data_IF_160408348747
#
_entry.id   IF_160408348747
#
_cell.length_a   1.000
_cell.length_b   1.000
_cell.length_c   1.000
_cell.angle_alpha   90.00
_cell.angle_beta   90.00
_cell.angle_gamma   90.00
#
_symmetry.space_group_name_H-M   'P 1'
#
loop_
_entity.id
_entity.type
_entity.pdbx_description
1 polymer ?
#
# COMPACT_ATOMS: atom_id res chain seq x y z
N UNK A 1 -38.68 -91.66 5.43
CA UNK A 1 -38.22 -90.06 6.50
C UNK A 1 -36.64 -89.91 5.69
N UNK A 2 -36.16 -89.23 5.87
CA UNK A 2 -34.99 -88.67 6.09
C UNK A 2 -33.53 -88.65 5.28
N UNK A 3 -33.70 -88.53 3.71
CA UNK A 3 -32.51 -88.86 3.31
C UNK A 3 -32.29 -87.52 2.20
N UNK A 4 -33.30 -86.51 1.61
CA UNK A 4 -33.18 -86.18 0.63
C UNK A 4 -33.64 -84.17 1.24
N UNK A 5 -33.50 -84.03 2.75
CA UNK A 5 -33.53 -82.64 3.13
C UNK A 5 -32.28 -81.74 3.35
N UNK A 6 -31.27 -82.25 3.26
CA UNK A 6 -29.91 -82.23 3.58
C UNK A 6 -28.90 -81.77 2.32
N UNK A 7 -29.07 -82.34 1.25
CA UNK A 7 -28.49 -81.74 -0.47
C UNK A 7 -29.01 -80.70 -0.55
N UNK A 8 -29.84 -79.79 -0.42
CA UNK A 8 -30.63 -79.34 -0.66
C UNK A 8 -29.97 -77.58 0.06
N UNK A 9 -29.77 -78.00 0.75
CA UNK A 9 -29.35 -76.72 1.84
C UNK A 9 -27.53 -76.52 2.22
N UNK A 10 -26.97 -77.42 1.39
CA UNK A 10 -25.58 -76.75 1.22
C UNK A 10 -24.57 -76.57 -0.39
N UNK A 11 -25.61 -76.18 -0.86
CA UNK A 11 -25.38 -75.51 -1.87
C UNK A 11 -26.03 -74.11 -2.71
N UNK A 12 -26.55 -73.47 -1.84
CA UNK A 12 -26.49 -71.94 -1.67
C UNK A 12 -25.72 -71.47 -0.73
N UNK A 13 -24.37 -71.66 -0.59
CA UNK A 13 -23.39 -70.83 -0.18
C UNK A 13 -23.07 -69.66 -1.08
N UNK A 14 -24.29 -68.68 -0.54
CA UNK A 14 -24.26 -67.17 -1.05
C UNK A 14 -22.81 -66.63 -1.27
N UNK A 15 -22.67 -66.65 -2.55
CA UNK A 15 -21.39 -65.52 -3.06
C UNK A 15 -21.55 -64.15 -2.97
N UNK A 16 -22.23 -63.67 -1.86
CA UNK A 16 -22.25 -62.53 -1.55
C UNK A 16 -20.77 -61.94 -1.37
N UNK A 17 -20.29 -60.94 -2.56
CA UNK A 17 -18.83 -60.16 -2.37
C UNK A 17 -18.96 -59.01 -1.35
N UNK A 18 -18.83 -59.67 -0.21
CA UNK A 18 -19.23 -58.93 0.97
C UNK A 18 -17.87 -57.72 0.50
N UNK A 19 -18.29 -56.14 0.90
CA UNK A 19 -17.43 -55.14 0.85
C UNK A 19 -16.45 -55.32 2.20
N UNK A 20 -14.84 -55.00 1.67
CA UNK A 20 -14.10 -55.22 2.49
C UNK A 20 -13.85 -53.99 3.26
N UNK A 21 -14.15 -54.14 4.38
CA UNK A 21 -13.65 -53.32 5.92
C UNK A 21 -12.41 -53.77 6.06
N UNK A 22 -11.39 -52.53 6.24
CA UNK A 22 -9.93 -52.80 7.06
C UNK A 22 -10.56 -51.93 8.15
N UNK A 23 -10.31 -52.59 9.44
CA UNK A 23 -10.78 -52.24 10.87
C UNK A 23 -12.00 -51.30 11.33
N UNK A 24 -12.76 -52.26 10.37
CA UNK A 24 -14.37 -51.99 10.50
C UNK A 24 -15.38 -53.06 10.31
N UNK A 25 -16.20 -53.38 10.81
CA UNK A 25 -17.39 -54.42 10.49
C UNK A 25 -18.44 -53.70 9.76
N UNK A 26 -18.54 -52.04 9.65
CA UNK A 26 -19.44 -51.39 8.84
C UNK A 26 -18.77 -50.46 8.22
N UNK A 27 -18.20 -51.55 6.82
CA UNK A 27 -17.72 -51.04 5.62
C UNK A 27 -18.64 -49.37 4.88
N UNK A 28 -18.02 -48.39 4.42
CA UNK A 28 -18.89 -47.72 4.47
C UNK A 28 -19.70 -47.81 2.67
N UNK A 29 -20.95 -48.16 2.38
CA UNK A 29 -21.14 -48.36 0.79
C UNK A 29 -20.98 -48.16 -0.18
N UNK A 30 -20.36 -46.96 -0.48
CA UNK A 30 -19.67 -46.40 -1.26
C UNK A 30 -18.31 -46.73 -1.95
N UNK A 31 -17.53 -47.75 -1.03
CA UNK A 31 -15.86 -47.71 -1.24
C UNK A 31 -16.02 -49.14 -1.63
N UNK A 32 -15.02 -49.15 -3.10
CA UNK A 32 -14.26 -50.48 -3.22
C UNK A 32 -13.62 -51.16 -1.93
N UNK A 33 -12.99 -50.50 -1.20
CA UNK A 33 -11.91 -50.74 0.18
C UNK A 33 -12.56 -49.61 1.51
N UNK A 34 -12.73 -50.34 2.17
CA UNK A 34 -12.72 -48.83 3.62
C UNK A 34 -11.90 -49.48 4.40
N UNK A 35 -10.40 -48.98 4.64
CA UNK A 35 -9.44 -48.18 5.62
C UNK A 35 -10.49 -47.27 6.57
N UNK A 36 -10.49 -47.80 7.46
CA UNK A 36 -11.59 -47.37 9.15
C UNK A 36 -10.62 -47.01 9.94
N UNK A 37 -10.85 -45.72 10.30
CA UNK A 37 -9.79 -45.01 11.66
C UNK A 37 -10.11 -45.60 13.07
N UNK A 38 -11.42 -46.20 12.71
CA UNK A 38 -12.05 -46.88 14.08
C UNK A 38 -12.61 -47.93 13.86
N UNK A 39 -12.82 -49.29 14.72
CA UNK A 39 -13.44 -50.13 14.42
C UNK A 39 -15.00 -49.98 14.76
N UNK A 40 -15.52 -49.08 15.73
CA UNK A 40 -16.86 -48.56 16.53
C UNK A 40 -16.49 -47.10 15.80
N UNK A 41 -17.50 -46.30 15.00
CA UNK A 41 -17.32 -44.93 14.89
C UNK A 41 -17.94 -43.97 15.72
N UNK A 42 -18.52 -44.73 16.52
CA UNK A 42 -19.51 -44.10 17.69
C UNK A 42 -18.03 -44.44 19.10
N UNK A 43 -17.20 -45.31 19.01
CA UNK A 43 -16.38 -45.41 19.88
C UNK A 43 -15.47 -43.97 20.49
N UNK A 44 -15.29 -43.57 21.88
CA UNK A 44 -15.01 -42.48 22.14
C UNK A 44 -13.62 -42.45 22.77
N UNK A 45 -12.89 -43.86 22.17
CA UNK A 45 -11.45 -44.11 22.65
C UNK A 45 -10.84 -44.45 20.80
N UNK A 46 -9.72 -43.79 20.73
CA UNK A 46 -8.86 -44.74 19.22
C UNK A 46 -9.02 -45.98 19.64
N UNK A 47 -8.37 -46.51 18.51
CA UNK A 47 -8.14 -48.09 18.75
C UNK A 47 -6.89 -47.94 18.70
N UNK A 48 -6.33 -49.25 19.11
CA UNK A 48 -4.46 -49.73 19.64
C UNK A 48 -3.69 -49.77 18.30
N UNK A 49 -4.31 -49.18 16.41
CA UNK A 49 -3.82 -48.95 15.40
C UNK A 49 -4.23 -47.76 14.64
N UNK A 50 -3.23 -47.15 14.47
CA UNK A 50 -3.38 -46.00 13.92
C UNK A 50 -2.93 -45.69 12.69
N UNK A 51 -3.47 -45.34 11.01
CA UNK A 51 -3.26 -44.96 9.83
C UNK A 51 -2.79 -46.55 9.52
N UNK A 52 -2.08 -45.77 8.13
CA UNK A 52 -1.96 -46.67 7.59
C UNK A 52 -0.70 -46.25 6.56
N UNK A 53 0.08 -47.42 6.75
CA UNK A 53 1.65 -47.26 5.51
C UNK A 53 1.24 -47.76 4.66
N UNK A 54 1.75 -46.87 3.61
CA UNK A 54 2.00 -47.06 2.07
C UNK A 54 3.08 -47.77 1.63
N UNK A 55 3.38 -48.10 0.79
CA UNK A 55 4.78 -48.23 0.03
C UNK A 55 5.21 -47.25 -0.16
N UNK A 56 6.61 -47.27 0.24
CA UNK A 56 7.63 -46.39 0.65
C UNK A 56 9.04 -46.82 -0.44
N UNK A 57 8.97 -45.92 -1.36
CA UNK A 57 10.06 -45.75 -2.03
C UNK A 57 11.15 -44.73 -2.18
N UNK A 58 12.66 -44.36 -2.48
CA UNK A 58 13.43 -43.67 -3.28
C UNK A 58 13.14 -42.72 -4.50
N UNK A 59 13.10 -41.92 -4.69
CA UNK A 59 12.96 -41.07 -6.37
C UNK A 59 13.39 -42.39 -7.10
N UNK A 60 14.99 -42.81 -7.43
CA UNK A 60 15.13 -43.65 -8.02
C UNK A 60 14.48 -45.04 -8.07
N UNK A 61 14.00 -45.44 -6.63
CA UNK A 61 13.15 -46.66 -6.97
C UNK A 61 11.49 -46.40 -7.74
N UNK A 62 11.12 -44.86 -7.41
CA UNK A 62 10.06 -44.71 -8.30
C UNK A 62 10.18 -44.70 -9.42
N UNK A 63 11.07 -44.23 -9.47
CA UNK A 63 11.20 -43.82 -11.39
C UNK A 63 11.26 -45.15 -12.30
N UNK A 64 11.88 -46.15 -11.69
CA UNK A 64 11.84 -47.32 -12.06
C UNK A 64 10.48 -48.48 -11.57
N UNK A 65 9.32 -47.73 -11.43
CA UNK A 65 8.15 -48.25 -11.71
C UNK A 65 7.76 -48.16 -12.62
N UNK A 66 7.88 -46.90 -13.57
CA UNK A 66 7.45 -46.80 -14.86
C UNK A 66 5.89 -46.52 -15.24
N UNK A 67 4.92 -45.94 -14.25
CA UNK A 67 3.66 -46.66 -14.36
C UNK A 67 2.99 -45.96 -15.89
N UNK A 68 2.00 -46.67 -16.15
CA UNK A 68 0.85 -45.92 -17.50
C UNK A 68 -0.12 -45.74 -17.30
N UNK A 69 -1.25 -45.55 -18.12
CA UNK A 69 -3.00 -45.18 -18.06
C UNK A 69 -3.05 -46.12 -16.82
N UNK A 70 -2.71 -47.28 -16.80
CA UNK A 70 -3.78 -48.82 -15.73
C UNK A 70 -3.24 -48.04 -14.43
N UNK A 71 -2.50 -47.44 -14.27
CA UNK A 71 -1.61 -47.37 -12.71
C UNK A 71 -2.05 -46.10 -12.13
N UNK A 72 -2.98 -44.64 -13.24
CA UNK A 72 -3.68 -44.09 -12.84
C UNK A 72 -4.34 -43.82 -11.53
N UNK A 73 -3.52 -42.38 -10.19
CA UNK A 73 -3.91 -43.02 -9.37
C UNK A 73 -2.97 -43.42 -8.19
N UNK A 74 -1.92 -44.42 -8.95
CA UNK A 74 -1.29 -44.84 -8.13
C UNK A 74 -0.15 -44.04 -7.12
N UNK A 75 -0.60 -44.34 -5.97
CA UNK A 75 -0.15 -43.41 -4.80
C UNK A 75 1.08 -44.36 -4.02
N UNK A 76 2.41 -43.48 -4.16
CA UNK A 76 3.52 -44.04 -3.16
C UNK A 76 3.97 -43.05 -2.29
N UNK A 77 4.94 -43.14 -1.16
CA UNK A 77 5.22 -42.14 -0.39
C UNK A 77 7.50 -42.05 -0.97
N UNK A 78 7.77 -40.98 -0.96
CA UNK A 78 8.93 -40.99 -1.43
C UNK A 78 9.97 -40.86 -0.28
N UNK A 79 10.58 -41.56 0.41
CA UNK A 79 11.76 -41.73 1.22
C UNK A 79 12.65 -40.23 1.22
N UNK A 80 13.21 -40.27 -0.13
CA UNK A 80 13.85 -38.71 0.19
C UNK A 80 13.31 -37.29 0.02
N UNK A 81 12.06 -37.40 -0.72
CA UNK A 81 11.47 -35.74 -0.38
C UNK A 81 10.46 -35.71 0.79
N UNK A 82 10.32 -37.22 1.33
CA UNK A 82 8.99 -37.12 2.96
C UNK A 82 8.03 -36.90 2.10
N UNK A 83 7.14 -37.09 0.50
CA UNK A 83 6.12 -37.00 0.40
C UNK A 83 5.22 -37.84 0.01
N UNK A 84 4.35 -37.64 -0.40
CA UNK A 84 3.15 -38.80 -1.07
C UNK A 84 3.77 -37.92 -2.29
N UNK A 85 3.75 -39.11 -3.26
CA UNK A 85 3.96 -39.09 -4.88
C UNK A 85 2.81 -39.94 -5.24
N UNK A 86 1.51 -39.52 -6.24
CA UNK A 86 0.96 -39.76 -7.22
C UNK A 86 0.90 -39.80 -8.71
N UNK A 87 0.87 -40.95 -9.11
CA UNK A 87 0.93 -40.83 -10.79
C UNK A 87 -0.59 -40.52 -11.60
N UNK A 88 -0.32 -39.02 -12.03
CA UNK A 88 -1.60 -38.34 -12.89
C UNK A 88 -1.21 -39.09 -14.63
N UNK A 89 -1.78 -39.87 -15.02
CA UNK A 89 -2.04 -40.11 -16.57
C UNK A 89 -3.27 -39.34 -17.54
N UNK A 90 -2.27 -38.15 -18.01
CA UNK A 90 -3.44 -37.83 -18.87
C UNK A 90 -3.48 -38.64 -20.03
N UNK A 91 -5.04 -38.71 -20.67
CA UNK A 91 -5.84 -39.21 -21.38
C UNK A 91 -6.02 -38.71 -23.21
N UNK A 92 -5.76 -37.83 -23.05
CA UNK A 92 -5.86 -36.89 -24.01
C UNK A 92 -4.44 -36.89 -24.66
N UNK A 93 -3.84 -36.61 -23.90
CA UNK A 93 -2.14 -36.34 -24.63
C UNK A 93 -1.09 -37.60 -24.44
N UNK A 94 -1.37 -38.99 -23.89
CA UNK A 94 -0.86 -40.34 -23.29
C UNK A 94 0.59 -40.49 -22.71
N UNK A 95 0.34 -39.14 -22.03
CA UNK A 95 1.95 -38.72 -21.25
C UNK A 95 1.40 -38.76 -19.75
N UNK A 96 2.13 -39.83 -18.95
CA UNK A 96 1.74 -39.66 -17.30
C UNK A 96 2.99 -38.57 -16.15
N UNK A 97 2.70 -38.04 -15.39
CA UNK A 97 3.89 -37.71 -14.61
C UNK A 97 3.57 -37.99 -13.61
N UNK A 98 4.92 -37.77 -12.67
CA UNK A 98 4.49 -37.51 -10.86
C UNK A 98 4.46 -36.51 -10.34
N UNK A 99 2.80 -36.25 -9.76
CA UNK A 99 2.64 -35.03 -9.01
C UNK A 99 3.28 -35.65 -7.47
N UNK A 100 3.20 -35.00 -6.65
CA UNK A 100 3.71 -34.61 -5.72
C UNK A 100 2.94 -33.88 -4.32
N UNK A 101 2.38 -34.29 -3.72
CA UNK A 101 1.81 -33.85 -2.53
C UNK A 101 2.58 -34.25 -1.07
N UNK A 102 3.23 -32.82 -0.54
CA UNK A 102 3.81 -32.72 0.97
C UNK A 102 2.87 -31.73 1.39
N UNK A 103 3.12 -31.67 3.18
CA UNK A 103 2.32 -30.47 3.22
C UNK A 103 3.32 -29.66 3.11
N UNK A 104 3.09 -28.14 3.14
CA UNK A 104 3.65 -26.98 3.41
C UNK A 104 5.22 -26.92 3.68
N UNK A 105 5.84 -27.38 3.03
CA UNK A 105 7.23 -26.79 3.11
C UNK A 105 7.60 -25.25 3.72
N UNK A 106 8.80 -25.18 4.37
CA UNK A 106 8.96 -23.95 4.93
C UNK A 106 10.25 -23.74 3.73
N UNK A 107 10.00 -22.45 2.75
CA UNK A 107 10.89 -21.90 2.04
C UNK A 107 12.20 -22.02 2.72
N UNK A 108 13.35 -22.03 1.76
CA UNK A 108 15.07 -21.27 2.41
C UNK A 108 15.30 -20.67 1.77
N UNK A 109 16.10 -19.51 2.39
CA UNK A 109 16.72 -18.71 1.89
C UNK A 109 18.44 -18.04 2.33
N UNK A 110 19.08 -17.80 1.58
CA UNK A 110 20.24 -17.01 1.65
C UNK A 110 19.71 -15.47 2.10
N UNK A 111 20.68 -14.96 3.69
CA UNK A 111 20.35 -13.16 3.48
C UNK A 111 22.07 -13.34 2.41
N UNK A 112 22.09 -12.22 1.82
CA UNK A 112 23.47 -11.81 0.98
C UNK A 112 23.75 -10.99 1.80
N UNK A 113 23.13 -9.71 2.60
CA UNK A 113 23.73 -8.82 3.06
C UNK A 113 23.11 -8.02 3.63
N UNK A 114 22.87 -7.88 5.63
CA UNK A 114 22.55 -7.51 6.71
C UNK A 114 21.83 -5.72 5.98
N UNK A 115 23.11 -5.25 5.56
CA UNK A 115 23.13 -3.61 5.43
C UNK A 115 22.15 -3.51 3.75
N UNK A 116 22.22 -4.60 3.00
CA UNK A 116 20.82 -4.13 2.27
C UNK A 116 19.09 -4.35 2.96
N UNK A 117 18.52 -4.49 3.78
CA UNK A 117 17.33 -4.39 4.57
C UNK A 117 17.30 -3.07 4.82
N UNK A 118 16.06 -2.50 4.71
CA UNK A 118 15.51 -1.02 4.19
C UNK A 118 14.55 -1.05 5.41
N UNK A 119 14.34 -0.35 6.32
CA UNK A 119 12.86 0.42 6.44
C UNK A 119 12.17 1.80 6.05
N UNK A 120 11.23 1.83 5.48
CA UNK A 120 10.86 2.94 4.61
C UNK A 120 9.63 3.25 5.17
N UNK A 121 9.53 4.78 5.73
CA UNK A 121 8.63 5.97 6.55
C UNK A 121 9.03 5.14 7.93
N UNK A 122 8.44 5.60 9.00
CA UNK A 122 8.46 5.97 10.41
C UNK A 122 7.12 5.44 11.00
N UNK A 123 7.17 4.68 12.18
CA UNK A 123 5.86 4.39 13.09
C UNK A 123 5.44 5.63 13.54
N UNK A 124 4.23 6.08 13.38
CA UNK A 124 3.99 7.38 14.20
C UNK A 124 3.03 6.60 15.49
N UNK A 125 3.16 7.26 16.35
CA UNK A 125 2.88 6.19 17.69
C UNK A 125 0.99 6.72 18.01
N UNK A 126 0.80 7.99 17.59
CA UNK A 126 -0.42 8.58 17.73
C UNK A 126 -1.36 7.88 16.35
N UNK A 127 -1.33 7.33 15.95
CA UNK A 127 -1.77 6.57 14.52
C UNK A 127 -2.41 4.72 14.83
N UNK A 128 -3.32 4.56 14.45
CA UNK A 128 -3.95 3.20 14.67
C UNK A 128 -2.78 2.19 13.24
N UNK A 129 -2.38 1.38 14.31
CA UNK A 129 -1.80 0.27 13.24
C UNK A 129 -1.93 -0.22 11.78
N UNK A 130 -3.43 0.27 11.65
CA UNK A 130 -4.02 -0.53 10.24
C UNK A 130 -3.59 1.49 9.12
N UNK A 131 -3.15 1.84 9.83
CA UNK A 131 -3.25 3.57 8.90
C UNK A 131 -1.83 3.86 8.86
N UNK A 132 -0.75 2.54 9.45
CA UNK A 132 0.79 2.90 9.03
C UNK A 132 1.40 3.09 7.81
N UNK A 133 2.08 3.68 7.49
CA UNK A 133 3.19 3.56 6.43
C UNK A 133 3.96 2.67 6.36
N UNK A 134 4.61 2.30 7.60
CA UNK A 134 5.96 2.10 7.48
C UNK A 134 6.25 0.79 7.07
N UNK A 135 7.07 0.12 6.82
CA UNK A 135 7.57 -0.95 6.40
C UNK A 135 8.98 -1.57 6.33
N UNK A 136 9.19 -3.14 6.50
CA UNK A 136 10.52 -3.58 6.54
C UNK A 136 10.65 -3.99 5.15
N UNK A 137 11.64 -4.14 4.39
CA UNK A 137 12.00 -4.37 3.34
C UNK A 137 13.65 -5.59 3.30
N UNK A 138 13.20 -6.72 3.21
CA UNK A 138 14.58 -8.02 3.34
C UNK A 138 14.31 -8.46 1.80
N UNK A 139 15.24 -8.07 0.95
CA UNK A 139 15.90 -8.31 -0.26
C UNK A 139 16.55 -10.03 0.17
N UNK A 140 15.65 -11.19 -0.06
CA UNK A 140 16.31 -12.27 -0.02
C UNK A 140 16.66 -13.20 -1.08
N UNK A 141 17.66 -13.90 -1.28
CA UNK A 141 18.05 -14.93 -2.25
C UNK A 141 17.50 -16.08 -1.71
N UNK A 142 16.07 -16.92 -2.15
CA UNK A 142 15.38 -17.87 -2.21
C UNK A 142 16.44 -19.15 -3.01
N UNK A 143 16.23 -19.91 -2.50
CA UNK A 143 17.10 -21.56 -3.09
C UNK A 143 16.40 -22.32 -2.39
N UNK A 144 15.20 -22.67 -1.93
CA UNK A 144 14.21 -23.63 -1.97
C UNK A 144 12.52 -22.97 -1.97
N UNK A 145 11.84 -23.65 -2.77
CA UNK A 145 10.19 -23.14 -2.75
C UNK A 145 9.83 -23.03 -1.95
N UNK A 146 8.47 -23.00 -1.14
CA UNK A 146 8.15 -23.30 -0.02
C UNK A 146 7.32 -21.77 0.64
N UNK A 147 6.71 -21.94 1.93
CA UNK A 147 5.68 -20.98 2.79
C UNK A 147 7.15 -20.21 3.56
N UNK A 148 7.19 -18.98 4.15
CA UNK A 148 7.37 -18.36 4.72
C UNK A 148 6.72 -17.41 5.67
N UNK A 149 7.62 -17.09 6.85
CA UNK A 149 6.57 -16.51 7.91
C UNK A 149 7.56 -15.33 8.44
N UNK A 150 7.93 -14.16 8.21
CA UNK A 150 8.38 -13.64 8.85
C UNK A 150 7.97 -12.84 9.85
N UNK A 151 8.52 -12.42 11.11
CA UNK A 151 7.68 -11.82 12.65
C UNK A 151 9.12 -11.30 12.97
N UNK A 152 8.80 -10.24 13.33
CA UNK A 152 9.72 -9.18 14.47
C UNK A 152 8.58 -8.42 15.66
N UNK A 153 9.30 -7.89 16.83
CA UNK A 153 8.48 -7.54 17.45
C UNK A 153 9.48 -6.38 17.74
N UNK A 154 9.07 -4.95 17.82
CA UNK A 154 10.42 -3.98 18.38
C UNK A 154 9.18 -2.84 18.59
N UNK A 155 9.43 -2.24 20.40
CA UNK A 155 8.68 -1.27 20.93
C UNK A 155 7.19 -1.78 20.92
N UNK A 156 7.28 -3.00 21.09
CA UNK A 156 5.69 -3.14 21.04
C UNK A 156 4.59 -3.56 19.67
N UNK A 157 5.57 -2.97 18.98
CA UNK A 157 4.84 -3.42 17.73
C UNK A 157 5.34 -4.57 16.85
N UNK A 158 4.24 -5.56 16.43
CA UNK A 158 4.67 -6.78 15.90
C UNK A 158 4.38 -6.30 14.20
N UNK A 159 5.91 -6.74 13.61
CA UNK A 159 5.86 -6.69 12.28
C UNK A 159 5.61 -7.98 11.38
N UNK A 160 4.97 -8.06 10.89
CA UNK A 160 4.76 -9.76 9.75
C UNK A 160 4.69 -9.53 8.62
N UNK A 161 5.55 -10.59 7.80
CA UNK A 161 5.31 -11.32 6.43
C UNK A 161 4.80 -12.28 5.92
N UNK A 162 3.88 -12.99 5.96
CA UNK A 162 3.53 -13.88 5.49
C UNK A 162 3.32 -14.38 3.64
N UNK A 163 3.68 -15.88 3.12
CA UNK A 163 3.79 -16.28 1.90
C UNK A 163 4.65 -17.11 1.28
N UNK A 164 4.47 -17.53 0.37
CA UNK A 164 4.86 -18.24 -0.74
C UNK A 164 6.03 -18.09 -1.50
N UNK A 165 6.91 -18.50 -1.35
CA UNK A 165 7.78 -18.74 -2.59
C UNK A 165 7.95 -19.41 -3.84
N UNK A 166 7.16 -18.80 -4.56
CA UNK A 166 6.98 -19.46 -6.46
C UNK A 166 8.01 -19.92 -7.27
N UNK A 167 9.16 -18.96 -7.38
CA UNK A 167 10.29 -19.08 -7.91
C UNK A 167 11.84 -18.63 -7.33
N UNK A 168 12.98 -19.39 -7.22
CA UNK A 168 14.33 -19.27 -7.26
C UNK A 168 14.65 -18.07 -7.61
N UNK A 169 15.51 -17.55 -6.61
CA UNK A 169 16.12 -16.42 -7.15
C UNK A 169 16.31 -15.20 -6.05
N UNK A 170 16.62 -13.92 -6.70
CA UNK A 170 16.33 -12.59 -5.78
C UNK A 170 15.13 -12.60 -5.47
N UNK A 171 14.31 -12.30 -3.97
CA UNK A 171 13.25 -11.51 -4.20
C UNK A 171 13.19 -10.59 -2.79
N UNK A 172 12.17 -10.00 -2.58
CA UNK A 172 11.90 -9.00 -1.52
C UNK A 172 10.65 -9.52 -0.67
N UNK A 173 10.72 -9.55 0.62
CA UNK A 173 9.59 -9.76 1.77
C UNK A 173 9.39 -8.56 2.01
N UNK A 174 8.49 -7.92 2.36
CA UNK A 174 8.28 -6.67 3.10
C UNK A 174 7.08 -6.67 3.97
N UNK A 175 7.88 -6.89 5.28
CA UNK A 175 6.65 -6.92 6.87
C UNK A 175 6.16 -5.50 7.21
N UNK A 176 4.98 -5.68 7.22
CA UNK A 176 4.07 -4.49 8.06
C UNK A 176 3.50 -4.67 9.07
N UNK A 177 3.28 -3.57 10.11
CA UNK A 177 2.93 -3.44 11.30
C UNK A 177 1.65 -4.01 11.23
N UNK A 178 1.55 -5.12 12.63
CA UNK A 178 -0.56 -5.88 11.67
C UNK A 178 -0.75 -5.79 13.70
N UNK A 179 -0.01 -5.85 14.50
CA UNK A 179 -0.98 -5.50 15.53
C UNK A 179 0.74 -5.35 17.02
N UNK A 180 -0.63 -4.49 17.84
CA UNK A 180 0.26 -3.95 19.50
C UNK A 180 0.43 -5.30 19.97
N UNK A 181 1.78 -5.69 20.84
CA UNK A 181 2.14 -6.42 21.78
C UNK A 181 2.44 -5.33 23.38
N UNK A 182 2.41 -3.94 23.12
CA UNK A 182 2.63 -3.25 24.05
C UNK A 182 2.27 -1.86 23.47
N UNK A 183 2.49 -0.70 24.31
CA UNK A 183 1.81 0.86 23.82
C UNK A 183 3.36 1.01 23.15
N UNK A 184 3.97 1.67 22.46
CA UNK A 184 5.08 1.90 21.92
C UNK A 184 5.41 3.72 22.15
N UNK A 185 6.69 4.00 22.30
CA UNK A 185 7.23 5.05 22.82
C UNK A 185 8.35 5.78 21.68
N UNK A 186 8.48 6.91 22.02
CA UNK A 186 9.11 7.71 20.54
C UNK A 186 10.53 7.15 21.04
N UNK A 187 11.32 7.31 19.69
CA UNK A 187 12.67 6.95 19.78
C UNK A 187 13.06 5.89 18.78
N UNK A 188 14.58 5.49 18.31
CA UNK A 188 14.92 4.48 17.55
C UNK A 188 15.05 3.12 18.25
N UNK A 189 14.22 2.47 17.64
CA UNK A 189 14.44 0.91 18.51
C UNK A 189 15.15 -0.32 17.18
N UNK A 190 15.71 -0.89 17.46
CA UNK A 190 16.42 -2.27 16.44
C UNK A 190 15.20 -3.14 16.49
N UNK A 191 14.77 -3.43 15.31
CA UNK A 191 14.22 -4.75 15.40
C UNK A 191 15.53 -5.68 14.54
N UNK A 192 14.87 -7.31 15.32
CA UNK A 192 15.37 -8.58 14.93
C UNK A 192 15.19 -9.39 13.98
N UNK A 193 15.83 -9.22 12.73
CA UNK A 193 15.48 -10.26 11.95
C UNK A 193 16.11 -11.51 11.25
N UNK A 194 15.33 -13.02 11.44
CA UNK A 194 16.29 -13.79 11.55
C UNK A 194 15.89 -14.46 10.22
N UNK A 195 16.73 -15.26 9.15
CA UNK A 195 17.03 -15.69 7.54
C UNK A 195 15.90 -17.14 8.33
N UNK A 196 15.10 -17.65 7.29
CA UNK A 196 14.34 -18.79 7.37
C UNK A 196 15.03 -19.75 6.68
N UNK A 197 15.34 -21.07 7.18
CA UNK A 197 16.36 -21.91 6.55
C UNK A 197 17.05 -22.58 7.16
N UNK A 198 18.70 -22.59 6.20
CA UNK A 198 19.56 -23.21 6.83
C UNK A 198 20.91 -22.21 6.59
N UNK A 199 20.68 -20.26 6.69
CA UNK A 199 21.57 -19.83 6.78
C UNK A 199 21.92 -19.02 8.17
N UNK A 200 20.79 -19.18 9.22
CA UNK A 200 21.15 -18.80 10.71
C UNK A 200 21.55 -17.42 10.65
N UNK A 201 21.20 -16.47 9.93
CA UNK A 201 21.67 -15.22 9.53
C UNK A 201 20.70 -14.68 10.67
N UNK A 202 21.19 -13.61 11.63
CA UNK A 202 20.04 -12.52 12.27
C UNK A 202 20.86 -11.02 12.04
N UNK A 203 19.91 -10.23 11.24
CA UNK A 203 20.07 -8.81 11.11
C UNK A 203 19.61 -7.69 12.38
N UNK A 204 20.53 -6.83 12.37
CA UNK A 204 18.86 -5.95 13.14
C UNK A 204 19.24 -4.47 12.46
N UNK A 205 17.84 -3.90 12.33
CA UNK A 205 17.70 -2.76 11.49
C UNK A 205 16.94 -2.10 12.18
N UNK A 206 17.11 -0.47 12.39
CA UNK A 206 16.74 0.40 13.41
C UNK A 206 15.34 1.19 12.64
N UNK A 207 13.88 1.19 13.71
CA UNK A 207 13.06 1.82 12.89
C UNK A 207 13.06 2.93 14.01
N UNK A 208 12.38 3.96 13.52
CA UNK A 208 12.08 5.33 14.18
C UNK A 208 10.54 5.24 14.17
N UNK A 209 10.28 5.59 15.69
CA UNK A 209 8.88 5.81 16.28
C UNK A 209 8.84 7.15 16.67
N UNK A 210 7.65 8.02 16.26
CA UNK A 210 7.62 9.49 15.79
C UNK A 210 6.26 9.75 16.71
N UNK A 211 6.06 10.85 17.25
CA UNK A 211 4.53 11.39 17.65
C UNK A 211 4.59 12.79 17.10
N UNK A 212 3.73 13.13 16.97
CA UNK A 212 3.08 14.51 16.29
C UNK A 212 3.65 15.91 17.21
N UNK A 213 3.03 15.77 18.42
CA UNK A 213 3.45 16.62 19.37
C UNK A 213 5.06 16.66 19.95
N UNK A 214 5.76 15.68 19.24
CA UNK A 214 7.23 15.74 19.57
C UNK A 214 8.35 16.04 17.74
N UNK A 215 7.24 16.13 16.69
CA UNK A 215 8.10 15.95 15.46
C UNK A 215 7.71 17.58 14.76
N UNK A 216 8.39 17.12 14.05
CA UNK A 216 8.91 18.86 13.36
C UNK A 216 8.09 18.60 11.63
N UNK A 217 7.34 19.22 11.81
CA UNK A 217 6.25 19.46 10.55
C UNK A 217 7.14 20.39 9.39
N UNK A 218 7.09 19.71 7.98
CA UNK A 218 8.55 20.32 6.93
C UNK A 218 7.61 20.72 5.78
N UNK A 219 7.62 21.99 5.25
CA UNK A 219 7.07 22.38 4.04
C UNK A 219 8.55 22.67 3.11
N UNK A 220 8.26 21.95 2.33
CA UNK A 220 9.25 22.48 0.97
C UNK A 220 8.22 23.53 0.07
N UNK A 221 9.03 24.80 0.83
CA UNK A 221 8.94 26.36 -0.31
C UNK A 221 9.80 25.84 -2.01
N UNK A 222 8.79 25.39 -2.96
CA UNK A 222 9.72 25.69 -4.63
C UNK A 222 9.22 27.02 -4.61
N UNK A 223 10.28 27.74 -5.56
CA UNK A 223 10.16 29.04 -6.01
C UNK A 223 10.58 28.94 -6.91
N UNK A 224 10.42 29.68 -8.68
CA UNK A 224 10.49 30.31 -9.47
C UNK A 224 11.68 31.86 -9.12
N UNK A 225 12.15 32.06 -10.50
CA UNK A 225 13.06 33.55 -10.80
C UNK A 225 11.67 34.70 -10.09
N UNK A 226 11.92 35.62 -9.20
CA UNK A 226 12.21 37.21 -9.36
C UNK A 226 10.43 37.34 -9.41
N UNK A 227 9.37 36.61 -9.84
CA UNK A 227 8.55 36.56 -9.44
C UNK A 227 7.13 35.60 -9.17
N UNK A 228 7.75 34.91 -8.32
CA UNK A 228 7.52 33.59 -7.62
C UNK A 228 7.59 34.73 -6.25
N UNK A 229 6.00 34.08 -5.23
CA UNK A 229 6.43 35.15 -3.89
C UNK A 229 6.61 34.06 -3.51
N UNK A 230 7.72 33.72 -2.26
CA UNK A 230 7.83 32.64 -1.01
C UNK A 230 6.90 33.09 0.26
N UNK A 231 6.90 32.07 0.96
CA UNK A 231 6.35 32.19 2.24
C UNK A 231 7.16 32.78 3.21
N UNK A 232 8.87 32.31 2.79
CA UNK A 232 9.65 33.00 3.76
C UNK A 232 10.72 34.02 3.47
N UNK A 233 11.94 34.77 3.64
CA UNK A 233 12.57 35.67 3.38
C UNK A 233 13.68 34.39 2.70
N UNK A 234 14.82 34.85 1.62
CA UNK A 234 14.78 33.91 0.60
C UNK A 234 14.43 32.89 -0.21
N UNK A 235 13.21 32.84 -0.38
CA UNK A 235 12.02 31.87 -1.15
C UNK A 235 11.61 32.60 -2.27
N UNK A 236 12.71 33.40 -2.99
CA UNK A 236 12.55 34.51 -4.27
C UNK A 236 12.01 35.78 -3.72
N UNK A 237 10.71 36.09 -4.01
CA UNK A 237 10.41 37.78 -4.33
C UNK A 237 9.23 37.74 -2.58
N UNK A 238 9.89 37.72 -1.42
CA UNK A 238 9.23 37.39 -0.48
C UNK A 238 8.86 39.27 -0.11
N UNK A 239 7.53 39.00 0.45
CA UNK A 239 7.16 39.86 0.73
C UNK A 239 5.60 40.34 2.28
N UNK A 240 6.26 40.34 3.25
CA UNK A 240 5.32 40.24 4.54
C UNK A 240 4.03 40.82 4.37
N UNK A 241 3.87 41.62 3.46
CA UNK A 241 2.44 42.53 3.32
C UNK A 241 1.70 41.71 2.11
N UNK A 242 2.08 40.68 1.20
CA UNK A 242 1.25 39.75 0.56
C UNK A 242 1.05 38.52 1.22
N UNK A 243 -0.08 38.16 0.42
CA UNK A 243 -0.56 36.82 1.38
C UNK A 243 0.11 35.64 1.51
N UNK A 244 1.24 35.19 0.32
CA UNK A 244 2.18 34.23 0.74
C UNK A 244 3.37 34.28 1.80
N UNK A 245 3.90 35.72 2.11
CA UNK A 245 4.50 36.25 3.62
C UNK A 245 3.80 36.49 4.36
N UNK A 246 2.35 36.71 4.51
CA UNK A 246 1.66 36.94 5.96
C UNK A 246 1.05 35.00 6.55
N UNK A 247 1.13 33.92 5.55
CA UNK A 247 1.21 32.63 5.44
C UNK A 247 2.45 32.30 5.85
N UNK A 248 3.48 32.22 5.44
CA UNK A 248 5.00 32.38 6.08
C UNK A 248 5.15 32.55 7.61
N UNK A 249 4.76 33.76 8.00
CA UNK A 249 4.49 34.81 9.07
C UNK A 249 3.75 33.63 10.03
N UNK A 250 2.18 33.59 9.92
CA UNK A 250 1.41 32.87 10.46
C UNK A 250 2.02 30.78 10.80
N UNK A 251 2.70 30.39 9.68
CA UNK A 251 3.00 28.95 9.57
C UNK A 251 4.11 28.99 10.84
N UNK A 252 5.04 30.07 10.92
CA UNK A 252 6.26 30.29 11.61
C UNK A 252 5.62 30.06 13.56
N UNK A 253 4.25 30.61 13.62
CA UNK A 253 3.44 30.67 14.86
C UNK A 253 3.59 30.19 15.88
N UNK A 254 3.24 30.16 17.04
CA UNK A 254 2.63 28.95 18.03
C UNK A 254 0.83 28.64 17.55
N UNK A 255 0.38 29.12 16.64
CA UNK A 255 -0.86 28.97 16.62
C UNK A 255 -1.30 28.08 15.92
N UNK A 256 -0.44 28.19 14.54
CA UNK A 256 0.07 26.90 13.58
C UNK A 256 0.47 25.86 14.11
N UNK A 257 1.26 26.09 14.89
CA UNK A 257 2.04 25.27 15.79
C UNK A 257 0.98 23.99 16.18
N UNK A 258 -0.14 24.64 17.48
CA UNK A 258 -0.67 24.21 17.89
C UNK A 258 -1.92 23.56 16.64
N UNK A 259 -2.01 23.99 15.82
CA UNK A 259 -3.50 23.76 14.50
C UNK A 259 -2.80 22.18 14.09
N UNK A 260 -1.37 22.23 14.03
CA UNK A 260 -0.77 20.96 13.38
C UNK A 260 -0.46 20.22 14.75
N UNK A 261 -0.91 20.60 15.59
CA UNK A 261 -0.01 19.63 17.13
C UNK A 261 0.94 19.04 16.97
N UNK A 262 1.97 19.83 16.42
CA UNK A 262 3.55 19.75 16.57
C UNK A 262 4.76 20.85 17.35
N UNK A 263 5.63 20.07 17.41
CA UNK A 263 6.24 20.85 18.22
C UNK A 263 7.28 21.83 17.42
N UNK A 264 7.16 22.25 16.07
CA UNK A 264 7.91 23.27 15.23
C UNK A 264 7.47 22.78 13.57
N UNK A 265 7.13 23.99 13.37
CA UNK A 265 6.62 23.95 11.39
C UNK A 265 8.35 24.85 11.10
N UNK A 266 8.98 23.85 10.03
CA UNK A 266 10.13 24.28 9.18
C UNK A 266 9.56 24.44 7.90
N UNK A 267 9.62 25.69 7.59
CA UNK A 267 9.67 26.00 5.88
C UNK A 267 11.15 26.22 5.08
N UNK A 268 11.35 24.98 4.49
CA UNK A 268 12.35 25.25 3.31
C UNK A 268 12.31 25.77 1.67
N UNK A 269 13.47 26.86 1.63
CA UNK A 269 12.95 27.15 0.17
C UNK A 269 14.35 25.98 -0.62
N UNK A 270 13.59 25.28 -1.62
CA UNK A 270 14.29 24.43 -2.84
C UNK A 270 14.32 25.60 -3.76
N UNK A 271 14.88 25.54 -4.96
CA UNK A 271 15.39 25.91 -6.32
C UNK A 271 14.65 24.87 -7.25
N UNK A 272 13.59 24.93 -8.47
CA UNK A 272 13.17 24.19 -8.98
C UNK A 272 14.40 23.25 -10.03
N UNK A 273 15.62 24.39 -10.31
CA UNK A 273 16.56 23.59 -10.98
C UNK A 273 17.19 22.81 -10.10
N UNK A 274 17.51 22.66 -8.72
CA UNK A 274 18.50 21.97 -8.22
C UNK A 274 17.10 20.52 -7.86
N UNK A 275 17.43 19.62 -8.20
CA UNK A 275 17.26 18.11 -8.38
C UNK A 275 17.39 17.43 -7.14
N UNK A 276 19.27 17.79 -7.00
CA UNK A 276 19.65 16.60 -5.69
C UNK A 276 18.78 17.60 -4.55
N UNK A 277 18.88 18.58 -4.53
CA UNK A 277 18.44 19.32 -3.39
C UNK A 277 17.11 18.74 -2.88
N UNK A 278 16.45 18.85 -3.65
CA UNK A 278 14.73 18.94 -3.60
C UNK A 278 14.88 17.27 -3.49
N UNK A 279 15.28 16.42 -3.74
CA UNK A 279 15.58 14.42 -3.82
C UNK A 279 15.60 14.24 -2.22
N UNK A 280 16.55 14.93 -1.95
CA UNK A 280 16.98 15.06 -0.45
C UNK A 280 15.86 15.92 0.70
N UNK A 281 15.38 17.25 0.32
CA UNK A 281 14.80 17.69 1.29
C UNK A 281 12.75 16.92 0.91
N UNK A 282 12.56 16.51 0.51
CA UNK A 282 11.81 15.64 -0.03
C UNK A 282 11.31 14.50 0.60
N UNK A 283 12.64 13.86 1.33
CA UNK A 283 12.68 12.68 2.11
C UNK A 283 12.01 12.73 3.61
N UNK A 284 12.07 14.21 4.10
CA UNK A 284 11.28 14.69 5.15
C UNK A 284 10.13 15.75 5.01
N UNK A 285 9.67 16.03 3.95
CA UNK A 285 8.79 16.87 3.67
C UNK A 285 7.43 16.43 3.75
N UNK A 286 6.34 17.27 4.67
CA UNK A 286 4.94 16.46 4.92
C UNK A 286 4.22 17.49 3.87
N UNK A 287 4.94 18.53 3.53
CA UNK A 287 3.93 19.60 2.29
C UNK A 287 4.80 19.75 1.21
N UNK A 288 4.52 20.16 0.17
CA UNK A 288 5.58 20.34 -0.93
C UNK A 288 4.70 21.98 -1.59
N UNK A 289 4.63 23.35 -1.39
CA UNK A 289 4.27 24.44 -1.64
C UNK A 289 4.95 25.08 -2.91
N UNK A 290 4.02 25.49 -3.91
CA UNK A 290 4.64 25.55 -5.32
C UNK A 290 3.92 26.35 -5.96
N UNK A 291 4.68 27.95 -6.09
CA UNK A 291 4.19 29.09 -6.24
C UNK A 291 5.09 29.94 -7.80
N UNK A 292 4.54 30.42 -8.86
CA UNK A 292 4.33 31.44 -9.54
C UNK A 292 5.88 30.97 -10.69
N UNK A 293 5.58 29.97 -11.01
CA UNK A 293 6.80 29.55 -11.79
C UNK A 293 6.60 29.55 -13.55
N UNK A 294 8.03 30.08 -13.84
CA UNK A 294 7.63 29.51 -15.75
C UNK A 294 7.75 28.18 -16.50
N UNK A 295 7.14 27.98 -17.32
CA UNK A 295 7.18 26.76 -17.66
C UNK A 295 9.22 26.29 -18.36
N UNK A 296 10.06 27.40 -18.39
CA UNK A 296 11.41 26.61 -18.25
C UNK A 296 11.58 26.38 -17.35
N UNK A 297 11.17 26.31 -16.10
CA UNK A 297 11.69 26.27 -14.59
C UNK A 297 11.07 25.07 -14.20
N UNK A 298 9.61 24.53 -14.99
CA UNK A 298 9.13 23.22 -14.69
C UNK A 298 9.60 22.59 -15.34
N UNK A 299 10.83 21.96 -15.53
CA UNK A 299 11.73 20.88 -15.88
C UNK A 299 11.16 19.61 -15.68
N UNK A 300 10.85 18.59 -16.75
CA UNK A 300 10.52 17.13 -17.00
C UNK A 300 11.53 16.32 -15.29
N UNK A 301 12.75 16.66 -15.00
CA UNK A 301 13.34 16.09 -13.68
C UNK A 301 12.51 16.22 -12.26
N UNK A 302 12.38 17.72 -12.21
CA UNK A 302 11.28 18.30 -10.74
C UNK A 302 10.17 17.72 -10.96
N UNK A 303 9.70 17.74 -12.18
CA UNK A 303 8.05 17.41 -12.41
C UNK A 303 7.46 15.97 -11.47
N UNK A 304 8.64 14.78 -12.46
CA UNK A 304 9.04 13.76 -12.04
C UNK A 304 9.22 13.31 -10.31
N UNK A 305 10.69 13.43 -9.52
CA UNK A 305 10.87 14.14 -8.77
C UNK A 305 9.72 14.31 -7.80
N UNK A 306 9.14 15.31 -8.13
CA UNK A 306 7.58 15.58 -7.23
C UNK A 306 6.27 14.34 -7.24
N UNK A 307 6.04 14.20 -8.23
CA UNK A 307 5.36 13.06 -9.01
C UNK A 307 5.22 11.89 -8.26
N UNK A 308 6.30 11.15 -8.28
CA UNK A 308 7.01 9.79 -7.90
C UNK A 308 6.53 10.08 -6.50
N UNK A 309 6.87 11.76 -5.19
CA UNK A 309 6.79 11.69 -4.17
C UNK A 309 5.28 11.67 -3.88
N UNK A 310 4.74 12.01 -4.97
CA UNK A 310 2.94 12.53 -4.28
C UNK A 310 2.42 11.02 -4.40
N UNK A 311 2.55 10.64 -5.29
CA UNK A 311 2.02 9.10 -5.83
C UNK A 311 2.48 7.86 -5.02
N UNK A 312 3.55 8.03 -4.48
CA UNK A 312 3.72 7.34 -2.83
C UNK A 312 3.20 7.91 -1.80
N UNK A 313 2.37 8.87 -1.99
CA UNK A 313 1.38 9.28 -0.71
C UNK A 313 2.62 9.76 0.32
N UNK A 314 3.91 10.22 -0.08
CA UNK A 314 4.62 11.00 1.04
C UNK A 314 4.53 12.92 1.58
N UNK A 315 3.19 12.92 1.38
CA UNK A 315 2.68 14.07 1.80
C UNK A 315 1.14 15.09 0.68
N UNK A 316 1.17 16.02 0.99
CA UNK A 316 0.35 16.94 0.82
C UNK A 316 1.07 18.06 -0.61
N UNK A 317 0.23 18.09 -1.86
CA UNK A 317 1.04 19.50 -2.28
C UNK A 317 -0.18 20.57 -2.16
N UNK A 318 0.34 21.70 -2.49
CA UNK A 318 -0.70 22.92 -2.66
C UNK A 318 0.39 23.73 -3.74
N UNK A 319 -0.19 23.60 -4.80
CA UNK A 319 0.24 24.65 -6.02
C UNK A 319 -0.64 26.20 -6.58
N UNK A 320 0.06 26.88 -6.60
CA UNK A 320 -0.27 27.96 -6.83
C UNK A 320 0.63 28.55 -8.63
N UNK A 321 -0.47 28.76 -9.92
CA UNK A 321 -0.07 29.40 -10.77
C UNK A 321 -0.95 30.23 -11.40
N UNK A 322 -0.82 31.29 -12.12
CA UNK A 322 -1.85 32.27 -12.56
C UNK A 322 -1.55 32.11 -14.67
N UNK A 323 -0.77 31.72 -14.88
CA UNK A 323 -0.79 31.54 -16.34
C UNK A 323 -0.62 29.79 -16.69
N UNK A 324 -1.14 29.43 -18.07
CA UNK A 324 -1.37 28.30 -18.60
C UNK A 324 0.56 27.53 -18.45
N UNK A 325 1.71 28.27 -18.59
CA UNK A 325 2.65 28.00 -18.47
C UNK A 325 2.74 27.60 -17.38
N UNK A 326 2.35 27.51 -16.42
CA UNK A 326 2.91 27.30 -14.60
C UNK A 326 2.21 26.19 -14.27
N UNK A 327 1.40 25.66 -15.24
CA UNK A 327 0.63 24.15 -15.04
C UNK A 327 1.13 22.82 -15.71
N UNK A 328 2.17 22.88 -15.90
CA UNK A 328 3.24 21.84 -16.38
C UNK A 328 3.31 20.56 -15.00
N UNK A 329 3.20 21.31 -13.73
CA UNK A 329 3.59 20.25 -13.13
C UNK A 329 1.97 19.68 -11.98
N UNK A 330 0.90 21.04 -12.27
CA UNK A 330 -0.59 20.22 -11.99
C UNK A 330 -0.94 18.73 -13.25
N UNK A 331 -0.41 19.15 -14.66
CA UNK A 331 -0.40 18.59 -15.73
C UNK A 331 0.50 17.39 -15.11
N UNK A 332 1.75 17.32 -14.88
CA UNK A 332 2.59 16.30 -13.90
C UNK A 332 2.09 15.28 -13.14
N UNK A 333 1.05 15.86 -12.35
CA UNK A 333 0.56 14.92 -11.80
C UNK A 333 -0.93 14.70 -11.71
N UNK A 334 -1.23 15.06 -13.09
CA UNK A 334 -2.63 14.17 -13.60
C UNK A 334 -3.39 15.24 -13.75
N UNK A 335 -3.28 16.33 -13.21
CA UNK A 335 -4.94 17.57 -13.37
C UNK A 335 -4.58 18.22 -14.38
N UNK A 336 -5.75 17.86 -15.36
CA UNK A 336 -5.64 18.49 -16.84
C UNK A 336 -6.26 19.94 -16.75
N UNK A 337 -5.16 21.34 -17.05
CA UNK A 337 -5.65 22.75 -17.22
C UNK A 337 -5.84 22.91 -18.35
N UNK A 338 -6.74 23.71 -18.74
CA UNK A 338 -7.46 23.79 -19.74
C UNK A 338 -7.53 25.34 -20.62
N UNK A 339 -7.26 26.01 -21.33
CA UNK A 339 -7.29 27.01 -21.82
C UNK A 339 -8.70 27.59 -22.48
N UNK A 340 -9.47 28.46 -21.33
CA UNK A 340 -10.79 28.89 -21.83
C UNK A 340 -10.92 30.10 -23.15
N UNK A 341 -10.69 29.32 -24.35
CA UNK A 341 -11.33 30.10 -25.19
C UNK A 341 -11.94 30.94 -25.54
N UNK A 342 -12.50 31.87 -24.99
CA UNK A 342 -13.61 33.14 -25.07
C UNK A 342 -15.17 32.49 -25.39
N UNK A 343 -15.40 31.72 -25.48
CA UNK A 343 -16.77 30.94 -25.52
C UNK A 343 -17.58 30.19 -24.17
N UNK A 344 -18.25 30.50 -23.56
CA UNK A 344 -18.94 30.18 -22.27
C UNK A 344 -18.94 28.71 -22.28
N UNK A 345 -18.06 28.36 -21.71
CA UNK A 345 -17.73 27.02 -21.37
C UNK A 345 -18.58 26.82 -19.83
N UNK A 346 -20.11 26.26 -19.99
CA UNK A 346 -20.99 25.69 -19.11
C UNK A 346 -19.92 24.74 -18.43
N UNK A 347 -19.25 24.81 -17.28
CA UNK A 347 -19.08 23.58 -16.39
C UNK A 347 -19.81 23.24 -15.31
N UNK A 348 -20.57 21.77 -15.45
CA UNK A 348 -21.04 21.51 -14.42
C UNK A 348 -20.84 21.20 -12.95
N UNK A 349 -20.67 21.85 -12.26
CA UNK A 349 -20.01 21.55 -11.15
C UNK A 349 -20.32 20.59 -9.92
N UNK A 350 -19.49 19.29 -10.70
CA UNK A 350 -19.43 18.18 -9.05
C UNK A 350 -18.91 19.07 -7.76
N UNK A 351 -20.10 18.57 -6.99
CA UNK A 351 -19.67 19.13 -5.89
C UNK A 351 -18.09 18.29 -5.12
N UNK A 352 -17.20 19.19 -4.50
CA UNK A 352 -16.29 18.53 -3.82
C UNK A 352 -17.00 17.16 -2.96
N UNK A 353 -16.00 16.23 -3.07
CA UNK A 353 -16.85 15.00 -2.34
C UNK A 353 -16.78 15.05 -1.05
N UNK A 354 -15.89 15.90 -0.30
CA UNK A 354 -15.80 15.53 1.12
C UNK A 354 -15.99 17.62 1.34
N UNK A 355 -16.86 17.75 2.32
CA UNK A 355 -16.88 19.23 2.75
C UNK A 355 -15.63 19.71 4.04
N UNK A 356 -14.65 20.61 3.42
CA UNK A 356 -13.43 20.73 3.56
C UNK A 356 -13.64 21.69 5.19
N UNK A 357 -13.50 21.22 5.90
CA UNK A 357 -13.83 22.20 7.43
C UNK A 357 -12.25 22.12 7.97
N UNK A 358 -11.71 23.19 7.63
CA UNK A 358 -10.49 23.56 9.03
C UNK A 358 -10.66 23.64 9.73
N UNK A 359 -9.52 23.16 10.68
CA UNK A 359 -9.57 23.66 12.47
C UNK A 359 -10.02 24.54 12.84
N UNK A 360 -9.92 25.98 12.42
CA UNK A 360 -10.49 27.06 12.59
C UNK A 360 -11.72 27.30 12.40
N UNK A 361 -12.65 25.99 12.13
CA UNK A 361 -13.98 26.34 12.06
C UNK A 361 -14.33 26.19 10.31
N UNK A 362 -13.13 27.24 9.66
CA UNK A 362 -14.04 27.77 8.29
C UNK A 362 -14.25 26.31 7.63
N UNK A 363 -15.54 26.17 7.00
CA UNK A 363 -15.53 25.36 6.07
C UNK A 363 -15.56 25.63 4.52
N UNK A 364 -14.59 25.06 3.60
CA UNK A 364 -15.06 25.71 2.09
C UNK A 364 -16.33 25.08 1.98
N UNK A 365 -16.53 26.65 1.13
CA UNK A 365 -18.18 26.03 1.32
C UNK A 365 -18.47 25.05 0.02
N UNK A 366 -19.54 24.17 0.12
CA UNK A 366 -20.38 23.28 -0.84
C UNK A 366 -20.98 23.86 -1.50
N UNK A 367 -20.65 25.19 -2.10
CA UNK A 367 -22.08 26.07 -2.94
C UNK A 367 -21.91 25.82 -4.39
N UNK A 368 -22.76 24.70 -4.95
CA UNK A 368 -22.92 24.58 -6.55
C UNK A 368 -23.41 26.39 -6.74
N UNK A 369 -22.63 27.32 -7.90
CA UNK A 369 -23.55 28.16 -8.56
C UNK A 369 -24.10 27.83 -10.00
N UNK A 370 -25.29 28.14 -9.84
CA UNK A 370 -26.21 27.93 -10.64
C UNK A 370 -25.97 28.42 -12.09
N UNK A 371 -25.25 29.56 -12.08
CA UNK A 371 -24.25 30.00 -13.15
C UNK A 371 -23.09 30.17 -13.20
N UNK A 372 -21.90 30.35 -14.00
CA UNK A 372 -20.71 30.72 -14.14
C UNK A 372 -21.16 31.79 -15.12
N UNK A 373 -20.51 32.74 -15.06
CA UNK A 373 -19.97 34.09 -16.01
C UNK A 373 -18.50 34.15 -16.44
N UNK A 374 -18.31 34.25 -17.53
CA UNK A 374 -16.94 34.22 -18.56
C UNK A 374 -16.55 35.31 -18.04
N UNK A 375 -14.89 36.10 -18.13
CA UNK A 375 -14.53 37.16 -18.90
C UNK A 375 -12.72 37.05 -18.29
N UNK A 376 -11.95 37.74 -19.60
CA UNK A 376 -10.88 37.98 -19.85
C UNK A 376 -10.27 36.50 -20.53
N UNK A 377 -9.11 36.86 -21.14
CA UNK A 377 -8.11 35.42 -22.25
C UNK A 377 -7.30 34.77 -21.47
N UNK A 378 -7.52 34.90 -19.99
CA UNK A 378 -6.55 34.22 -19.33
C UNK A 378 -7.56 33.60 -18.11
N UNK A 379 -8.65 32.70 -18.60
CA UNK A 379 -9.20 31.47 -17.64
C UNK A 379 -8.90 30.67 -17.76
N UNK A 380 -8.44 29.58 -16.95
CA UNK A 380 -8.84 28.08 -17.14
C UNK A 380 -8.91 27.11 -16.01
N UNK A 381 -9.68 25.79 -16.61
CA UNK A 381 -10.13 25.53 -16.01
C UNK A 381 -9.27 23.97 -15.42
N UNK A 382 -9.62 23.25 -14.27
CA UNK A 382 -8.93 22.68 -13.93
C UNK A 382 -9.66 21.07 -13.67
N UNK A 383 -9.00 19.96 -14.60
CA UNK A 383 -10.07 18.57 -14.66
C UNK A 383 -9.33 17.22 -13.78
N UNK A 384 -10.08 16.58 -13.59
CA UNK A 384 -9.32 15.34 -13.12
C UNK A 384 -10.05 13.95 -13.62
N UNK A 385 -10.16 12.94 -13.59
CA UNK A 385 -10.48 11.92 -13.70
C UNK A 385 -11.54 11.40 -12.52
N UNK A 386 -11.33 12.03 -11.61
CA UNK A 386 -12.11 11.97 -10.41
C UNK A 386 -13.44 13.13 -10.26
N UNK A 387 -13.44 14.02 -11.09
CA UNK A 387 -14.67 14.73 -11.18
C UNK A 387 -13.55 16.75 -11.65
N UNK A 388 -14.90 17.40 -11.47
CA UNK A 388 -13.71 18.85 -11.47
C UNK A 388 -14.74 20.01 -10.42
N UNK A 389 -13.46 20.84 -10.11
CA UNK A 389 -14.34 21.48 -8.93
C UNK A 389 -13.32 22.78 -8.99
N UNK A 390 -13.49 23.91 -8.66
CA UNK A 390 -14.48 25.00 -8.69
C UNK A 390 -14.63 26.09 -9.99
N UNK A 391 -15.55 26.67 -9.46
CA UNK A 391 -15.65 27.88 -10.33
C UNK A 391 -15.84 29.37 -9.65
N UNK A 392 -15.58 30.60 -10.10
CA UNK A 392 -15.78 31.50 -9.26
C UNK A 392 -17.09 32.98 -9.98
N UNK A 393 -17.43 33.57 -9.30
CA UNK A 393 -18.59 34.79 -9.55
C UNK A 393 -18.17 35.85 -8.45
N UNK A 394 -18.88 37.19 -8.17
CA UNK A 394 -19.74 37.80 -9.54
C UNK A 394 -19.40 39.34 -9.50
N UNK A 395 -19.52 40.30 -10.60
CA UNK A 395 -19.99 41.69 -10.87
C UNK A 395 -19.20 42.48 -9.63
N UNK A 396 -18.09 43.19 -10.14
CA UNK A 396 -17.92 44.51 -10.15
C UNK A 396 -16.33 45.17 -10.41
N UNK A 397 -15.40 44.25 -11.41
CA UNK A 397 -14.40 44.93 -12.52
C UNK A 397 -13.04 43.91 -11.80
N UNK A 398 -12.97 43.38 -10.57
CA UNK A 398 -11.91 42.58 -10.82
C UNK A 398 -11.71 41.72 -9.05
N UNK A 399 -11.89 40.19 -10.21
CA UNK A 399 -12.22 38.69 -9.33
C UNK A 399 -11.58 37.69 -10.33
N UNK A 400 -10.34 37.44 -9.18
CA UNK A 400 -9.86 36.19 -9.47
C UNK A 400 -10.09 35.23 -8.60
N UNK A 401 -9.96 34.25 -8.06
CA UNK A 401 -9.88 32.90 -7.23
C UNK A 401 -10.30 31.77 -7.68
N UNK A 402 -9.58 30.76 -8.28
CA UNK A 402 -9.46 29.44 -8.62
C UNK A 402 -9.17 28.42 -7.52
N UNK A 403 -9.74 27.75 -6.95
CA UNK A 403 -9.56 27.02 -6.62
C UNK A 403 -9.80 25.06 -6.65
N UNK A 404 -9.13 24.11 -6.78
CA UNK A 404 -9.35 22.70 -7.32
C UNK A 404 -8.08 21.93 -5.74
N UNK A 405 -9.39 20.93 -5.39
CA UNK A 405 -9.15 19.93 -4.33
C UNK A 405 -9.68 18.91 -4.38
N UNK A 406 -8.13 17.71 -4.41
CA UNK A 406 -8.56 16.35 -4.65
C UNK A 406 -7.65 15.97 -3.52
N UNK A 407 -8.70 15.78 -2.37
CA UNK A 407 -8.69 14.78 -1.25
C UNK A 407 -9.09 13.19 -1.12
N UNK A 408 -9.31 12.86 -2.14
CA UNK A 408 -10.09 11.46 -2.66
C UNK A 408 -8.93 10.26 -1.97
N UNK A 409 -9.49 9.42 -1.42
CA UNK A 409 -8.51 8.42 -1.15
C UNK A 409 -8.25 7.54 -2.66
N UNK A 410 -7.69 7.74 -2.93
CA UNK A 410 -7.43 6.83 -5.03
C UNK A 410 -7.11 5.76 -4.81
N UNK A 411 -7.32 4.83 -5.07
CA UNK A 411 -7.35 3.41 -4.71
C UNK A 411 -6.04 3.26 -5.88
N UNK A 412 -4.69 3.03 -4.87
CA UNK A 412 -3.39 2.89 -5.80
C UNK A 412 -2.52 4.24 -5.03
N UNK A 413 -3.15 5.18 -4.15
CA UNK A 413 -2.69 6.19 -3.24
C UNK A 413 -2.77 6.28 -1.92
N UNK A 414 -2.60 5.53 -1.06
CA UNK A 414 -2.91 5.41 -0.04
C UNK A 414 -3.47 6.44 0.71
N UNK A 415 -4.67 6.77 1.50
CA UNK A 415 -5.09 7.36 2.23
C UNK A 415 -4.44 8.92 2.96
N UNK A 416 -5.17 9.72 1.79
CA UNK A 416 -5.99 11.06 2.53
C UNK A 416 -4.88 12.24 2.67
N UNK A 417 -3.90 11.97 1.25
CA UNK A 417 -3.04 12.80 1.01
C UNK A 417 -3.24 13.29 -0.38
N UNK A 418 -4.23 14.73 0.02
CA UNK A 418 -4.28 15.44 -1.07
C UNK A 418 -3.29 16.28 -1.99
N UNK A 419 -4.24 17.13 -3.10
CA UNK A 419 -3.47 18.23 -3.84
C UNK A 419 -4.69 19.70 -3.86
N UNK A 420 -3.99 20.88 -3.41
CA UNK A 420 -4.75 21.71 -4.08
C UNK A 420 -4.12 22.80 -5.13
N UNK A 421 -4.92 23.01 -5.91
CA UNK A 421 -4.13 23.90 -7.01
C UNK A 421 -4.90 24.85 -7.26
N UNK A 422 -4.48 26.03 -7.29
CA UNK A 422 -5.12 27.73 -7.32
C UNK A 422 -4.20 27.82 -8.77
N UNK A 423 -5.65 29.29 -9.79
CA UNK A 423 -5.06 29.95 -10.49
C UNK A 423 -5.68 31.11 -9.81
N UNK A 424 -4.39 32.26 -10.20
CA UNK A 424 -4.05 33.75 -9.77
C UNK A 424 -2.55 33.43 -8.72
N UNK A 425 -2.08 34.40 -9.21
CA UNK A 425 -0.77 35.10 -8.50
C UNK A 425 -1.02 35.57 -7.24
N UNK A 426 -1.27 35.69 -6.03
CA UNK A 426 -2.01 36.52 -5.56
C UNK A 426 -0.90 37.17 -4.31
N UNK A 427 0.41 36.82 -4.95
CA UNK A 427 1.37 37.18 -4.19
C UNK A 427 1.97 38.53 -4.03
N UNK A 428 0.96 39.50 -4.86
CA UNK A 428 0.88 41.12 -5.06
C UNK A 428 -0.42 41.36 -4.35
N UNK A 429 -0.91 40.76 -3.97
CA UNK A 429 -2.59 41.09 -3.22
C UNK A 429 -2.56 41.19 -2.08
N UNK A 430 -2.58 42.28 -1.42
CA UNK A 430 -2.54 42.70 -0.30
C UNK A 430 -3.89 42.34 1.04
N UNK A 431 -5.02 41.62 0.18
CA UNK A 431 -6.34 41.61 0.08
C UNK A 431 -6.64 40.69 1.45
N UNK A 432 -7.18 40.71 2.67
CA UNK A 432 -7.26 40.06 3.58
C UNK A 432 -8.22 38.34 3.34
N UNK A 433 -9.18 38.86 2.19
CA UNK A 433 -9.93 37.46 1.70
C UNK A 433 -9.40 36.49 1.36
N UNK A 434 -8.42 36.77 0.73
CA UNK A 434 -7.26 35.73 -0.03
C UNK A 434 -6.32 34.95 1.06
N UNK A 435 -5.97 35.83 2.14
CA UNK A 435 -5.23 35.85 3.23
C UNK A 435 -6.28 34.07 3.88
N UNK A 436 -7.26 34.90 4.42
CA UNK A 436 -8.44 34.10 5.02
C UNK A 436 -8.19 32.24 4.58
N UNK A 437 -8.56 32.64 2.88
CA UNK A 437 -8.54 30.96 2.14
C UNK A 437 -7.71 30.08 2.23
N UNK A 438 -6.43 30.77 2.19
CA UNK A 438 -5.16 30.49 1.98
C UNK A 438 -4.50 29.90 3.59
N UNK A 439 -4.78 30.57 4.39
CA UNK A 439 -4.88 30.44 6.00
C UNK A 439 -5.74 29.09 6.40
N UNK A 440 -6.50 28.99 5.78
CA UNK A 440 -7.64 28.05 6.14
C UNK A 440 -7.31 26.30 5.40
N UNK A 441 -6.86 26.30 4.08
CA UNK A 441 -6.16 25.40 3.35
C UNK A 441 -4.92 25.27 3.80
N UNK A 442 -3.76 25.93 4.46
CA UNK A 442 -3.00 25.49 4.96
C UNK A 442 -3.21 24.72 6.26
N UNK A 443 -4.12 25.40 7.50
CA UNK A 443 -4.27 25.18 8.64
C UNK A 443 -5.25 23.62 8.15
N UNK A 444 -6.09 22.99 7.25
CA UNK A 444 -6.09 21.88 7.01
C UNK A 444 -4.83 20.82 6.62
N UNK A 445 -4.03 21.34 6.00
CA UNK A 445 -2.37 20.86 5.21
C UNK A 445 -2.21 20.44 6.61
N UNK A 446 -1.72 21.53 7.33
CA UNK A 446 -0.35 21.05 8.06
C UNK A 446 -1.14 19.92 9.34
N UNK A 447 -2.55 20.01 10.17
CA UNK A 447 -3.31 19.36 10.90
C UNK A 447 -3.17 17.89 10.27
N UNK A 448 -3.50 17.97 8.30
CA UNK A 448 -3.59 16.28 7.91
C UNK A 448 -2.59 15.84 7.12
N UNK A 449 -1.01 16.73 7.15
CA UNK A 449 -0.17 16.34 6.48
C UNK A 449 0.58 15.28 7.60
N UNK A 450 1.77 13.94 6.72
CA UNK A 450 2.27 12.84 7.86
C UNK A 450 3.38 13.84 8.00
N UNK A 451 4.07 12.98 9.35
CA UNK A 451 5.16 13.21 9.95
C UNK A 451 6.20 12.33 9.81
N UNK A 452 7.28 12.70 9.91
CA UNK A 452 8.41 11.63 9.39
C UNK A 452 9.75 12.03 10.22
#
# INVERSE_FOLDING_TARGET
>A
MKKHLITFLSLVSIATFGQVGINTPNPNLKAGLHISERIDQNSANPDKLNGLLIQRYTTSERNNINPGEKENGLTIYNKETNCYNVWNWNGSTSVGAWAQFCGEKPGTVIFTDCNTIKVIGTYNIDEPVTNQNVHIDIPVRVTGLGSYNYSTTVNGVNFVAQGTFTSIGQQTVSLYPTSLAGTPSTGTYNATISSIGSSNVTCNVSINFISRATSVLKIVNITGTNYSTGLITGCGSYSSSNAAGKIGTWLTSGAAQAIAGVASIQIKCVSPTNIADLSDELKTASIVYLNGRTSAESNSGTIAVLNDWYKAGNGIVIDQGDELTETQFAQGLGFYIESGTTSTISVTASALPHVLVSPDGYTLPAVTPTTIATQGANAAFVTSTNGIVFGSNSSSGVIRRYLYADITNNQGIGNDKGAFIFGDKSGANTDSNTFDLWKNIFAWAIHNAPIH
#
